data_IF_420479532212
#
_entry.id   IF_420479532212
#
_cell.length_a   1.000
_cell.length_b   1.000
_cell.length_c   1.000
_cell.angle_alpha   90.00
_cell.angle_beta   90.00
_cell.angle_gamma   90.00
#
_symmetry.space_group_name_H-M   'P 1'
#
loop_
_entity.id
_entity.type
_entity.pdbx_description
1 polymer ?
#
# COMPACT_ATOMS: atom_id res chain seq x y z
N UNK A 1 -1.23 5.56 -15.37
CA UNK A 1 -1.73 5.56 -13.97
C UNK A 1 -2.03 7.01 -13.47
N UNK A 2 -3.01 7.43 -13.28
CA UNK A 2 -2.78 8.75 -12.51
C UNK A 2 -3.18 8.13 -11.25
N UNK A 3 -2.92 9.04 -10.02
CA UNK A 3 -3.22 8.88 -8.66
C UNK A 3 -2.11 7.56 -7.94
N UNK A 4 -1.09 7.26 -8.12
CA UNK A 4 -0.06 6.28 -7.75
C UNK A 4 1.45 7.53 -7.48
N UNK A 5 1.75 7.84 -6.24
CA UNK A 5 2.89 8.98 -6.23
C UNK A 5 3.79 7.65 -4.87
N UNK A 6 5.02 7.94 -5.79
CA UNK A 6 5.79 7.14 -4.84
C UNK A 6 7.32 8.07 -4.24
N UNK A 7 7.30 7.43 -3.15
CA UNK A 7 8.42 8.32 -2.64
C UNK A 7 9.92 7.41 -3.04
N UNK A 8 10.80 8.26 -3.73
CA UNK A 8 12.04 7.87 -4.12
C UNK A 8 12.96 7.89 -3.09
N UNK A 9 14.17 7.28 -2.29
CA UNK A 9 15.29 7.63 -1.85
C UNK A 9 16.57 8.34 -2.68
N UNK A 10 17.13 8.58 -2.60
CA UNK A 10 18.59 9.75 -2.57
C UNK A 10 19.49 9.08 -3.94
N UNK A 11 19.20 7.13 -3.52
CA UNK A 11 20.04 6.52 -4.53
C UNK A 11 18.81 5.94 -5.61
N UNK A 12 17.36 6.35 -5.83
CA UNK A 12 16.73 6.15 -6.65
C UNK A 12 16.25 4.80 -6.83
N UNK A 13 15.96 4.60 -5.32
CA UNK A 13 14.96 2.86 -4.90
C UNK A 13 13.80 3.59 -4.42
N UNK A 14 12.65 2.90 -4.94
CA UNK A 14 11.42 3.87 -4.49
C UNK A 14 10.76 2.60 -3.11
N UNK A 15 10.62 3.51 -2.11
CA UNK A 15 10.69 3.26 -0.77
C UNK A 15 8.97 3.44 0.15
N UNK A 16 8.30 4.09 -0.44
CA UNK A 16 6.80 4.10 -0.13
C UNK A 16 5.89 4.54 -1.48
N UNK A 17 4.57 4.46 -1.48
CA UNK A 17 3.80 4.66 -2.25
C UNK A 17 2.81 5.04 -1.79
N UNK A 18 2.47 6.55 -2.10
CA UNK A 18 0.81 6.87 -1.49
C UNK A 18 0.09 6.92 -2.70
N UNK A 19 -0.96 6.05 -2.64
CA UNK A 19 -2.45 6.13 -3.10
C UNK A 19 -3.22 6.80 -2.95
N UNK A 20 -3.86 7.64 -4.20
CA UNK A 20 -5.35 8.51 -3.57
C UNK A 20 -6.16 7.35 -3.88
N UNK A 21 -7.05 7.23 -2.71
CA UNK A 21 -8.12 6.33 -1.81
C UNK A 21 -9.67 6.74 -2.83
N UNK A 22 -9.63 8.15 -3.02
CA UNK A 22 -10.24 8.33 -3.79
C UNK A 22 -11.22 8.34 -5.06
N UNK A 23 -9.94 8.04 -5.78
CA UNK A 23 -9.78 7.69 -7.47
C UNK A 23 -9.49 5.99 -7.60
N UNK A 24 -9.33 5.70 -6.32
CA UNK A 24 -9.10 3.90 -6.67
C UNK A 24 -9.43 3.05 -5.44
N UNK A 25 -10.92 3.75 -5.14
CA UNK A 25 -11.27 3.37 -3.52
C UNK A 25 -11.54 1.73 -3.19
N UNK A 26 -11.53 0.54 -4.73
CA UNK A 26 -11.69 -0.52 -5.09
C UNK A 26 -10.94 -1.36 -4.74
N UNK A 27 -9.96 -0.41 -5.29
CA UNK A 27 -8.65 -1.14 -5.18
C UNK A 27 -7.95 -1.28 -3.49
N UNK A 28 -8.66 -0.43 -3.20
CA UNK A 28 -7.92 -0.45 -1.77
C UNK A 28 -8.16 -1.70 -0.41
N UNK A 29 -9.69 -1.48 -0.41
CA UNK A 29 -10.06 -3.02 -0.06
C UNK A 29 -9.46 -3.97 -0.17
N UNK A 30 -9.00 -4.42 -1.65
CA UNK A 30 -7.44 -5.82 -2.07
C UNK A 30 -6.52 -5.52 -0.74
N UNK A 31 -5.98 -4.44 -1.27
CA UNK A 31 -4.77 -4.11 -0.58
C UNK A 31 -4.78 -4.01 1.27
N UNK A 32 -5.65 -3.83 1.62
CA UNK A 32 -5.89 -3.38 3.08
C UNK A 32 -6.48 -5.18 3.44
N UNK A 33 -6.68 -5.59 3.30
CA UNK A 33 -7.44 -7.14 3.76
C UNK A 33 -5.65 -7.63 3.45
N UNK A 34 -5.34 -8.01 2.94
CA UNK A 34 -3.63 -8.17 2.42
C UNK A 34 -2.70 -7.94 3.11
N UNK A 35 -2.57 -6.54 3.50
CA UNK A 35 -1.80 -6.02 4.77
C UNK A 35 -2.22 -6.47 5.88
N UNK A 36 -3.46 -6.25 5.87
CA UNK A 36 -4.06 -7.01 7.42
C UNK A 36 -3.93 -7.89 7.82
N UNK A 37 -4.36 -8.76 6.83
CA UNK A 37 -3.73 -10.59 7.08
C UNK A 37 -2.13 -10.80 6.78
N UNK A 38 -1.07 -10.47 6.86
CA UNK A 38 -0.28 -10.31 7.08
C UNK A 38 0.58 -9.68 8.51
N UNK A 39 0.01 -8.38 8.43
CA UNK A 39 0.44 -8.10 10.14
C UNK A 39 -0.76 -9.27 11.22
N UNK A 40 -1.66 -9.58 10.88
CA UNK A 40 -2.11 -11.07 11.95
C UNK A 40 -1.76 -12.65 11.89
N UNK A 41 -0.65 -12.07 10.53
CA UNK A 41 0.00 -13.84 10.57
C UNK A 41 1.02 -13.93 11.88
N UNK A 42 1.18 -12.89 13.04
CA UNK A 42 1.89 -12.77 14.29
C UNK A 42 0.93 -13.23 15.42
N UNK A 43 -0.12 -13.16 14.86
CA UNK A 43 -1.20 -13.58 16.50
C UNK A 43 -1.28 -14.79 16.51
N UNK A 44 -1.05 -14.89 17.71
CA UNK A 44 -1.21 -16.30 18.00
C UNK A 44 -2.95 -16.67 18.52
N UNK A 45 -3.33 -17.95 17.72
CA UNK A 45 -4.62 -18.43 17.80
C UNK A 45 -5.34 -18.97 19.37
#
# INVERSE_FOLDING_TARGET
>A
MKGIQFLVDVRGIKTAAVVNLKQHSELWEDFHDIALAESREAEPR
#
